data_IF_966446613583
#
_entry.id   IF_966446613583
#
_cell.length_a   1.000
_cell.length_b   1.000
_cell.length_c   1.000
_cell.angle_alpha   90.00
_cell.angle_beta   90.00
_cell.angle_gamma   90.00
#
_symmetry.space_group_name_H-M   'P 1'
#
loop_
_entity.id
_entity.type
_entity.pdbx_description
1 polymer ?
#
# COMPACT_ATOMS: atom_id res chain seq x y z
N UNK A 1 15.44 2.25 -10.51
CA UNK A 1 14.13 1.92 -10.54
C UNK A 1 13.62 3.26 -10.90
N UNK A 2 12.47 2.85 -12.14
CA UNK A 2 11.94 4.08 -12.36
C UNK A 2 10.41 3.96 -11.86
N UNK A 3 10.19 5.08 -11.25
CA UNK A 3 9.00 5.02 -10.23
C UNK A 3 7.86 6.33 -10.98
N UNK A 4 6.74 6.29 -10.30
CA UNK A 4 6.09 6.77 -10.62
C UNK A 4 5.91 8.43 -9.64
N UNK A 5 5.27 9.29 -9.59
CA UNK A 5 5.50 10.30 -9.16
C UNK A 5 5.53 10.18 -7.67
N UNK A 6 6.09 10.35 -6.69
CA UNK A 6 5.78 10.46 -5.17
C UNK A 6 5.47 12.11 -5.06
N UNK A 7 4.36 11.70 -4.56
CA UNK A 7 3.31 13.09 -4.27
C UNK A 7 3.06 13.90 -2.64
N UNK A 8 4.02 12.72 -1.47
CA UNK A 8 3.47 12.96 -0.17
C UNK A 8 4.58 12.30 0.18
N UNK A 9 5.48 12.79 1.27
CA UNK A 9 6.48 12.28 1.93
C UNK A 9 6.42 13.11 3.20
N UNK A 10 7.45 11.78 4.37
CA UNK A 10 7.37 12.14 5.89
C UNK A 10 9.12 11.73 5.84
N UNK A 11 9.24 12.86 7.33
CA UNK A 11 11.09 11.86 7.79
C UNK A 11 10.24 11.37 8.78
N UNK A 12 10.89 10.12 9.27
CA UNK A 12 10.35 9.58 9.86
C UNK A 12 11.69 9.52 11.51
N UNK A 13 11.38 9.57 12.67
CA UNK A 13 12.23 9.26 14.40
C UNK A 13 13.64 9.15 14.42
N UNK A 14 13.89 7.91 13.16
CA UNK A 14 15.18 7.40 13.01
C UNK A 14 15.86 7.77 11.91
N UNK A 15 15.66 8.79 11.57
CA UNK A 15 16.70 9.62 10.18
C UNK A 15 15.96 8.91 8.85
N UNK A 16 15.14 8.14 8.83
CA UNK A 16 14.84 7.81 7.52
C UNK A 16 13.61 8.37 7.00
N UNK A 17 13.09 8.07 5.27
CA UNK A 17 12.06 8.72 4.96
C UNK A 17 11.30 7.84 4.22
N UNK A 18 9.85 8.51 4.06
CA UNK A 18 9.35 7.69 3.49
C UNK A 18 8.25 8.61 2.24
N UNK A 19 8.39 7.81 1.22
CA UNK A 19 7.56 8.74 0.10
C UNK A 19 6.78 7.85 -0.43
N UNK A 20 5.09 8.34 -0.49
CA UNK A 20 4.05 7.56 -1.60
C UNK A 20 3.31 8.34 -2.32
N UNK A 21 2.62 7.98 -3.39
CA UNK A 21 2.11 8.49 -4.41
C UNK A 21 1.39 7.42 -5.40
N UNK A 22 1.61 7.55 -7.19
CA UNK A 22 0.68 7.19 -7.96
C UNK A 22 1.36 5.47 -7.86
N UNK A 23 2.28 5.31 -7.05
CA UNK A 23 3.43 3.97 -7.12
C UNK A 23 2.04 3.11 -6.20
N UNK A 24 0.97 3.70 -5.56
CA UNK A 24 -0.01 3.00 -4.27
C UNK A 24 0.46 2.48 -3.46
N UNK A 25 1.78 1.77 -3.36
CA UNK A 25 2.53 1.30 -1.84
C UNK A 25 4.05 2.37 -1.71
N UNK A 26 3.89 2.66 -0.29
CA UNK A 26 5.08 3.78 0.13
C UNK A 26 6.42 3.11 -0.04
N UNK A 27 7.17 3.89 -0.62
CA UNK A 27 8.66 3.44 -0.48
C UNK A 27 9.90 4.26 0.50
N UNK A 28 10.40 3.51 0.80
CA UNK A 28 11.47 3.47 2.22
C UNK A 28 12.93 4.37 1.50
N UNK A 29 13.63 5.04 1.97
CA UNK A 29 14.29 5.44 1.76
C UNK A 29 15.02 5.52 2.79
N UNK A 30 16.86 5.48 3.11
CA UNK A 30 17.77 5.86 3.48
C UNK A 30 18.70 6.98 3.38
N UNK A 31 18.86 7.48 4.28
CA UNK A 31 20.20 8.10 4.62
C UNK A 31 21.56 7.80 3.97
N UNK A 32 22.04 8.50 2.87
CA UNK A 32 23.66 7.97 2.76
C UNK A 32 24.48 9.34 2.53
N UNK A 33 25.56 9.50 2.17
CA UNK A 33 26.34 10.44 2.49
C UNK A 33 26.17 11.29 1.15
N UNK A 34 25.73 10.80 0.35
CA UNK A 34 25.59 11.25 -1.23
C UNK A 34 24.17 12.14 -1.23
N UNK A 35 23.13 11.56 0.18
CA UNK A 35 21.80 12.34 -0.31
C UNK A 35 21.03 11.12 0.27
N UNK A 36 19.78 10.95 -0.62
CA UNK A 36 19.18 9.45 -0.30
C UNK A 36 18.90 8.52 -1.10
N UNK A 37 18.85 7.15 -0.31
CA UNK A 37 18.89 5.90 -1.20
C UNK A 37 17.70 4.86 -1.21
N UNK A 38 17.09 4.63 -1.99
CA UNK A 38 15.86 3.60 -1.98
C UNK A 38 16.14 2.53 -1.35
N UNK A 39 15.51 2.16 -0.28
CA UNK A 39 15.69 0.83 0.04
C UNK A 39 14.69 -0.31 -0.46
N UNK A 40 13.80 0.23 -1.18
CA UNK A 40 12.55 -0.80 -1.19
C UNK A 40 10.76 -0.22 -1.22
N UNK A 41 10.05 -0.74 -1.92
CA UNK A 41 8.48 -0.45 -1.68
C UNK A 41 7.62 -1.32 0.02
N UNK A 42 7.30 -0.88 0.81
CA UNK A 42 6.64 -1.12 1.72
C UNK A 42 5.13 -2.04 0.83
N UNK A 43 5.30 -3.29 0.44
CA UNK A 43 4.05 -3.33 0.13
C UNK A 43 3.47 -4.65 1.44
N UNK A 44 2.35 -4.79 1.52
CA UNK A 44 1.68 -5.73 2.36
C UNK A 44 1.87 -6.62 1.93
N UNK A 45 2.02 -7.90 2.89
CA UNK A 45 1.68 -9.33 2.69
C UNK A 45 0.87 -9.94 1.67
N UNK A 46 1.40 -10.24 0.29
CA UNK A 46 0.52 -10.64 -1.07
C UNK A 46 -0.22 -11.68 -0.05
N UNK A 47 -1.76 -11.71 0.25
CA UNK A 47 -3.06 -12.96 0.58
C UNK A 47 -2.50 -13.93 -0.37
N UNK A 48 -2.04 -14.70 0.13
CA UNK A 48 -1.80 -16.13 -0.65
C UNK A 48 -3.30 -16.88 -1.27
N UNK A 49 -3.26 -16.14 -2.66
CA UNK A 49 -4.09 -16.88 -3.07
C UNK A 49 -4.62 -18.16 -2.93
N UNK A 50 -5.89 -18.31 -1.78
CA UNK A 50 -6.56 -19.54 -1.61
C UNK A 50 -6.90 -20.07 -3.02
N UNK A 51 -6.29 -21.22 -2.87
CA UNK A 51 -6.54 -22.31 -3.93
C UNK A 51 -8.46 -22.31 -3.57
N UNK A 52 -9.49 -21.86 -4.92
CA UNK A 52 -10.34 -21.89 -4.49
C UNK A 52 -10.91 -23.33 -5.44
N UNK A 53 -11.80 -24.27 -4.98
CA UNK A 53 -11.64 -25.47 -5.54
C UNK A 53 -12.84 -25.41 -6.57
N UNK A 54 -12.52 -26.19 -7.96
CA UNK A 54 -13.29 -25.72 -9.06
C UNK A 54 -15.00 -25.56 -8.61
N UNK A 55 -15.31 -26.13 -7.26
CA UNK A 55 -16.72 -26.28 -7.07
C UNK A 55 -17.39 -24.61 -6.76
N UNK A 56 -16.49 -24.40 -5.98
CA UNK A 56 -16.62 -22.78 -5.37
C UNK A 56 -16.66 -21.77 -6.33
N UNK A 57 -15.44 -21.66 -7.27
CA UNK A 57 -15.40 -21.28 -8.40
C UNK A 57 -16.65 -21.23 -9.51
N UNK A 58 -17.43 -22.41 -9.42
CA UNK A 58 -18.85 -22.29 -10.20
C UNK A 58 -19.95 -21.62 -9.51
N UNK A 59 -20.50 -22.12 -8.00
CA UNK A 59 -20.92 -21.51 -7.35
C UNK A 59 -20.86 -20.09 -7.21
N UNK A 60 -19.57 -19.40 -6.73
CA UNK A 60 -19.67 -17.69 -7.35
C UNK A 60 -19.52 -17.22 -8.75
N UNK A 61 -19.41 -17.98 -9.48
CA UNK A 61 -19.66 -17.49 -10.86
C UNK A 61 -21.64 -17.20 -11.16
N UNK A 62 -22.27 -18.46 -10.30
CA UNK A 62 -23.76 -18.47 -10.64
C UNK A 62 -24.09 -16.99 -9.38
N UNK A 63 -23.43 -16.98 -8.31
CA UNK A 63 -23.98 -16.34 -7.30
C UNK A 63 -23.41 -14.92 -7.64
N UNK A 64 -22.75 -14.28 -8.86
CA UNK A 64 -22.74 -13.29 -9.44
C UNK A 64 -23.57 -12.75 -10.45
N UNK A 65 -24.13 -14.05 -11.19
CA UNK A 65 -24.89 -14.17 -12.05
C UNK A 65 -26.52 -13.31 -11.90
N UNK A 66 -26.51 -13.56 -10.82
CA UNK A 66 -28.02 -13.26 -9.90
C UNK A 66 -27.74 -11.81 -9.55
N UNK A 67 -27.03 -11.29 -9.00
CA UNK A 67 -26.20 -9.97 -8.37
C UNK A 67 -26.35 -8.96 -9.26
N UNK A 68 -27.17 -8.59 -10.45
CA UNK A 68 -27.50 -7.60 -11.09
C UNK A 68 -26.13 -7.20 -11.85
N UNK A 69 -26.84 -6.87 -13.39
CA UNK A 69 -26.40 -5.94 -13.86
C UNK A 69 -25.40 -5.05 -14.56
N UNK A 70 -24.62 -5.50 -14.12
CA UNK A 70 -22.92 -4.91 -13.85
C UNK A 70 -22.19 -5.96 -15.17
N UNK A 71 -22.17 -5.63 -16.47
CA UNK A 71 -21.04 -6.05 -17.72
C UNK A 71 -19.76 -6.20 -16.62
N UNK A 72 -19.51 -7.21 -16.62
CA UNK A 72 -18.25 -7.78 -15.40
C UNK A 72 -17.21 -7.60 -15.53
N UNK A 73 -17.32 -6.01 -14.16
CA UNK A 73 -15.98 -5.36 -13.62
C UNK A 73 -14.73 -6.53 -13.52
N UNK A 74 -14.29 -6.85 -14.24
CA UNK A 74 -13.34 -7.62 -14.00
C UNK A 74 -12.32 -7.21 -12.70
N UNK A 75 -12.40 -7.56 -11.57
CA UNK A 75 -11.81 -7.04 -10.65
C UNK A 75 -10.34 -6.94 -10.46
N UNK A 76 -9.53 -6.28 -11.57
CA UNK A 76 -7.88 -6.24 -11.56
C UNK A 76 -7.53 -5.80 -9.96
N UNK A 77 -7.55 -6.89 -9.02
CA UNK A 77 -6.70 -6.47 -7.54
C UNK A 77 -4.98 -6.39 -8.16
N UNK A 78 -4.68 -4.99 -7.71
CA UNK A 78 -3.14 -4.92 -7.48
C UNK A 78 -2.50 -5.82 -6.30
N UNK A 79 -1.45 -6.21 -6.44
CA UNK A 79 -0.55 -6.79 -5.27
C UNK A 79 0.01 -5.74 -4.53
N UNK A 80 -0.96 -4.07 -4.56
CA UNK A 80 -0.04 -3.43 -3.26
C UNK A 80 -1.43 -3.00 -1.93
N UNK A 81 -1.09 -3.24 -1.08
CA UNK A 81 -2.40 -2.83 -0.19
C UNK A 81 -3.09 -1.65 -0.86
N UNK A 82 -2.62 -0.71 -1.06
CA UNK A 82 -3.39 0.75 -2.12
C UNK A 82 -3.93 0.14 -3.39
N UNK A 83 -5.02 0.19 -4.02
CA UNK A 83 -5.27 -0.07 -5.42
C UNK A 83 -5.85 1.32 -6.28
N UNK A 84 -5.07 2.16 -5.18
CA UNK A 84 -5.89 3.72 -5.95
C UNK A 84 -4.37 4.59 -5.95
N UNK A 85 -3.81 5.77 -6.31
CA UNK A 85 -2.73 6.82 -5.61
C UNK A 85 -2.92 7.06 -3.87
N UNK A 86 -1.99 6.89 -3.29
CA UNK A 86 -1.84 7.33 -2.05
C UNK A 86 -1.68 8.84 -2.24
N UNK A 87 -2.96 9.80 -1.11
CA UNK A 87 -2.93 10.89 -0.88
C UNK A 87 -2.71 11.03 0.51
N UNK A 88 -3.02 10.75 1.47
CA UNK A 88 -2.22 11.29 3.39
C UNK A 88 -1.36 10.15 3.51
N UNK A 89 0.14 11.17 3.97
CA UNK A 89 0.78 10.09 4.40
C UNK A 89 0.76 11.09 6.02
N UNK A 90 0.76 10.60 7.34
CA UNK A 90 1.01 11.04 8.54
C UNK A 90 1.78 9.95 9.55
N UNK A 91 2.55 10.61 10.30
CA UNK A 91 3.12 9.91 11.58
C UNK A 91 2.19 9.70 12.16
N UNK A 92 2.73 8.57 13.08
CA UNK A 92 2.28 8.13 14.22
C UNK A 92 2.36 8.20 15.51
N UNK A 93 2.00 8.43 16.43
CA UNK A 93 2.63 8.77 17.57
C UNK A 93 3.38 10.43 18.26
N UNK A 94 4.74 10.65 18.54
CA UNK A 94 4.73 11.83 18.80
C UNK A 94 6.42 11.53 17.80
N UNK A 95 6.63 12.82 17.22
CA UNK A 95 7.47 13.05 16.23
C UNK A 95 9.07 13.18 16.99
N UNK A 96 9.76 12.48 18.52
CA UNK A 96 10.81 12.90 18.67
C UNK A 96 11.73 11.61 18.96
N UNK A 97 13.00 12.19 18.86
CA UNK A 97 13.45 10.82 18.71
C UNK A 97 13.88 9.85 19.73
N UNK A 98 13.86 8.66 19.65
CA UNK A 98 13.82 7.47 19.83
C UNK A 98 12.31 6.72 20.11
N UNK A 99 11.41 7.40 19.50
CA UNK A 99 10.17 6.51 19.68
C UNK A 99 10.06 5.73 18.18
N UNK A 100 8.89 4.42 17.78
CA UNK A 100 9.09 3.77 17.02
C UNK A 100 8.78 4.97 15.24
N UNK A 101 9.48 4.24 14.62
CA UNK A 101 9.24 4.62 13.69
C UNK A 101 7.87 4.00 12.74
N UNK A 102 6.66 4.60 12.69
CA UNK A 102 5.05 4.44 12.61
C UNK A 102 4.66 5.47 11.99
N UNK A 103 3.68 5.05 10.90
CA UNK A 103 2.85 5.67 9.99
C UNK A 103 2.04 5.14 9.29
N UNK A 104 0.75 6.53 9.16
CA UNK A 104 -0.33 5.62 8.44
C UNK A 104 -0.55 6.51 6.82
N UNK A 105 -1.09 5.71 6.36
CA UNK A 105 -1.70 5.92 4.97
C UNK A 105 -2.68 6.16 4.57
N UNK A 106 -2.93 6.98 3.54
CA UNK A 106 -4.42 6.77 3.14
C UNK A 106 -4.29 7.44 1.80
N UNK A 107 -5.50 6.58 1.00
CA UNK A 107 -5.42 6.49 -0.79
C UNK A 107 -6.87 7.00 -0.78
N UNK A 108 -6.96 7.16 -2.47
CA UNK A 108 -8.45 7.29 -3.33
C UNK A 108 -8.83 5.85 -3.22
N UNK A 109 -8.47 4.72 -2.99
CA UNK A 109 -9.43 3.77 -2.70
C UNK A 109 -9.84 3.41 -1.14
N UNK A 110 -10.15 4.66 -0.38
CA UNK A 110 -10.82 5.11 0.52
C UNK A 110 -10.22 4.14 1.93
N UNK A 111 -9.46 3.52 1.94
CA UNK A 111 -8.46 2.56 2.35
C UNK A 111 -7.13 3.23 3.34
N UNK A 112 -7.40 2.94 4.91
CA UNK A 112 -5.68 3.48 5.69
C UNK A 112 -5.34 2.49 5.78
N UNK A 113 -4.30 1.81 5.87
CA UNK A 113 -3.09 1.23 6.37
C UNK A 113 -2.23 1.77 7.09
N UNK A 114 -2.02 1.12 8.18
CA UNK A 114 -1.14 1.15 9.65
C UNK A 114 0.37 0.75 8.91
N UNK A 115 1.78 1.42 9.28
CA UNK A 115 3.11 0.96 8.87
C UNK A 115 3.92 1.16 10.11
N UNK A 116 4.12 -0.39 11.02
CA UNK A 116 5.45 -0.29 11.74
C UNK A 116 6.33 -1.29 11.71
N UNK A 117 7.31 -0.66 11.91
CA UNK A 117 8.55 -1.68 11.97
C UNK A 117 8.60 -2.42 13.24
N UNK A 118 8.79 -4.09 12.91
CA UNK A 118 8.95 -5.07 13.95
C UNK A 118 10.56 -4.59 14.44
#
# INVERSE_FOLDING_TARGET
MSELPLTNIIFLPDGSLVGAGHSYDPILFTRVAEGWKVMGKLSGEKKAKKEVSNFASAKNMWAASTTTGQAGAVDVTLGSIHQNKVCGLQLFGSSFAGQPAEFSTSALDGKIAFWSRV
#
